data_IF_802168267851
#
_entry.id   IF_802168267851
#
_cell.length_a   1.000
_cell.length_b   1.000
_cell.length_c   1.000
_cell.angle_alpha   90.00
_cell.angle_beta   90.00
_cell.angle_gamma   90.00
#
_symmetry.space_group_name_H-M   'P 1'
#
loop_
_entity.id
_entity.type
_entity.pdbx_description
1 polymer ?
#
# COMPACT_ATOMS: atom_id res chain seq x y z
N UNK A 1 18.10 6.83 -6.06
CA UNK A 1 17.44 6.55 -4.97
C UNK A 1 16.21 7.87 -5.14
N UNK A 2 15.22 7.03 -5.53
CA UNK A 2 14.12 7.95 -5.38
C UNK A 2 12.82 7.97 -4.10
N UNK A 3 13.08 9.14 -3.37
CA UNK A 3 12.56 8.90 -2.31
C UNK A 3 10.94 8.57 -2.03
N UNK A 4 10.76 7.48 -1.64
CA UNK A 4 9.47 6.31 -1.70
C UNK A 4 8.57 7.68 -0.97
N UNK A 5 7.38 8.32 -1.98
CA UNK A 5 6.51 9.15 -1.70
C UNK A 5 5.61 8.10 -1.03
N UNK A 6 5.27 8.52 0.62
CA UNK A 6 4.12 8.03 1.54
C UNK A 6 2.53 8.78 1.25
N UNK A 7 1.62 8.19 1.23
CA UNK A 7 0.54 8.86 0.79
C UNK A 7 -0.49 8.39 1.88
N UNK A 8 -1.14 9.54 1.71
CA UNK A 8 -2.34 9.44 3.03
C UNK A 8 -3.32 8.41 2.03
N UNK A 9 -4.39 8.22 2.93
CA UNK A 9 -5.56 7.37 2.01
C UNK A 9 -6.28 8.36 1.43
N UNK A 10 -6.63 9.55 1.37
CA UNK A 10 -7.26 10.46 0.47
C UNK A 10 -6.51 10.98 -0.12
N UNK A 11 -5.46 11.30 -0.72
CA UNK A 11 -3.87 11.15 -1.33
C UNK A 11 -4.06 10.02 -2.82
N UNK A 12 -4.14 9.06 -1.92
CA UNK A 12 -3.86 7.19 -2.70
C UNK A 12 -5.26 7.25 -3.98
N UNK A 13 -6.36 7.60 -2.74
CA UNK A 13 -7.82 7.61 -3.00
C UNK A 13 -7.98 8.49 -4.65
N UNK A 14 -7.57 10.12 -4.52
CA UNK A 14 -7.24 10.90 -5.64
C UNK A 14 -6.20 9.90 -6.76
N UNK A 15 -5.26 9.43 -6.03
CA UNK A 15 -4.31 9.00 -7.44
C UNK A 15 -4.71 8.24 -8.16
N UNK A 16 -5.53 7.06 -7.71
CA UNK A 16 -6.13 5.73 -8.12
C UNK A 16 -7.61 5.54 -8.82
N UNK A 17 -8.12 7.44 -8.54
CA UNK A 17 -9.43 7.43 -8.63
C UNK A 17 -10.59 6.65 -8.03
N UNK A 18 -10.15 6.27 -6.70
CA UNK A 18 -11.23 5.58 -5.93
C UNK A 18 -11.81 6.18 -4.89
N UNK A 19 -12.85 5.70 -4.46
CA UNK A 19 -13.25 6.24 -2.86
C UNK A 19 -12.49 6.03 -2.07
N UNK A 20 -12.14 6.91 -1.35
CA UNK A 20 -11.14 6.83 -0.18
C UNK A 20 -11.58 5.39 1.23
N UNK A 21 -12.93 5.07 1.14
CA UNK A 21 -14.01 4.12 2.16
C UNK A 21 -13.23 2.60 1.09
N UNK A 22 -12.95 2.70 -0.17
CA UNK A 22 -12.74 1.76 -0.64
C UNK A 22 -11.20 1.43 -0.98
N UNK A 23 -9.94 2.21 -0.86
CA UNK A 23 -8.53 2.19 -0.17
C UNK A 23 -8.51 1.62 1.35
N UNK A 24 -9.38 2.42 2.31
CA UNK A 24 -8.98 1.63 3.60
C UNK A 24 -9.94 0.59 3.35
N UNK A 25 -10.95 0.38 2.84
CA UNK A 25 -11.04 -1.82 3.07
C UNK A 25 -10.12 -2.24 2.44
N UNK A 26 -9.52 -2.04 1.51
CA UNK A 26 -8.52 -2.91 0.79
C UNK A 26 -7.18 -3.05 1.68
N UNK A 27 -6.58 -1.61 2.46
CA UNK A 27 -5.58 -1.73 3.42
C UNK A 27 -5.93 -2.79 4.59
N UNK A 28 -7.28 -2.59 4.95
CA UNK A 28 -7.71 -3.67 6.32
C UNK A 28 -8.21 -4.95 5.74
N UNK A 29 -7.98 -4.78 4.55
CA UNK A 29 -7.95 -6.69 4.28
C UNK A 29 -7.04 -6.98 3.52
N UNK A 30 -6.06 -6.39 3.66
CA UNK A 30 -4.36 -6.58 3.27
C UNK A 30 -4.21 -6.73 1.40
N UNK A 31 -5.42 -6.59 0.95
CA UNK A 31 -5.24 -6.44 -0.86
C UNK A 31 -4.17 -5.34 -1.08
N UNK A 32 -4.37 -4.05 -0.42
CA UNK A 32 -3.47 -3.35 -0.66
C UNK A 32 -2.09 -2.97 0.53
N UNK A 33 -1.38 -2.98 0.13
CA UNK A 33 0.01 -2.89 1.11
C UNK A 33 0.07 -1.68 2.01
N UNK A 34 -0.35 -1.36 2.85
CA UNK A 34 -0.09 -0.18 3.97
C UNK A 34 0.20 -0.38 4.92
N UNK A 35 0.79 0.62 5.80
CA UNK A 35 0.90 0.40 7.52
C UNK A 35 0.27 1.64 8.46
N UNK A 36 -0.23 1.15 9.40
CA UNK A 36 -0.86 2.33 10.56
C UNK A 36 0.03 1.88 11.56
N UNK A 37 0.04 3.03 12.61
CA UNK A 37 1.37 2.55 13.29
C UNK A 37 0.60 2.29 14.85
N UNK A 38 -0.58 2.06 14.80
CA UNK A 38 -1.75 2.04 16.01
C UNK A 38 -3.24 1.49 15.05
N UNK A 39 -4.40 0.82 15.79
CA UNK A 39 -5.26 0.90 15.39
C UNK A 39 -6.35 1.61 15.29
N UNK A 40 -7.07 2.13 14.11
CA UNK A 40 -7.79 3.66 13.99
C UNK A 40 -6.63 4.79 14.28
N UNK A 41 -5.27 4.41 13.71
CA UNK A 41 -4.12 5.67 13.11
C UNK A 41 -4.65 5.47 11.37
N UNK A 42 -4.14 6.81 11.60
CA UNK A 42 -3.91 7.17 10.13
C UNK A 42 -3.01 5.76 9.62
N UNK A 43 -3.64 5.68 7.92
CA UNK A 43 -3.05 4.54 6.81
C UNK A 43 -2.25 5.49 6.30
N UNK A 44 -0.84 5.10 5.90
CA UNK A 44 0.12 5.29 5.32
C UNK A 44 0.67 4.48 3.90
N UNK A 45 0.35 4.74 3.02
CA UNK A 45 0.38 3.51 1.66
C UNK A 45 1.82 4.62 1.13
N UNK A 46 2.99 3.48 0.13
CA UNK A 46 4.27 3.92 -0.30
C UNK A 46 3.59 4.10 -1.58
N UNK A 47 3.45 4.94 -2.85
CA UNK A 47 3.45 5.36 -3.95
C UNK A 47 3.45 3.83 -4.66
N UNK A 48 4.89 3.47 -4.60
CA UNK A 48 5.10 1.84 -5.47
C UNK A 48 3.97 0.80 -5.05
N UNK A 49 3.76 1.15 -3.85
CA UNK A 49 2.69 -0.28 -3.51
C UNK A 49 1.24 0.43 -4.16
N UNK A 50 0.76 1.51 -4.38
CA UNK A 50 -0.78 1.84 -5.19
C UNK A 50 -0.15 1.70 -6.40
N UNK A 51 0.75 2.03 -7.27
CA UNK A 51 0.93 1.85 -8.36
C UNK A 51 1.05 0.35 -8.70
N UNK A 52 1.55 -0.79 -8.18
CA UNK A 52 1.66 -2.29 -8.08
C UNK A 52 0.57 -2.32 -7.82
N UNK A 53 -0.47 -2.23 -7.23
CA UNK A 53 -1.85 -2.55 -6.87
C UNK A 53 -2.44 -2.50 -7.94
N UNK A 54 -2.78 -1.37 -8.89
CA UNK A 54 -2.93 -0.43 -10.13
C UNK A 54 -2.93 -0.80 -11.08
N UNK A 55 -1.51 -1.46 -11.07
CA UNK A 55 -0.98 -2.59 -12.49
C UNK A 55 -1.23 -3.84 -12.32
N UNK A 56 -1.78 -4.20 -11.15
CA UNK A 56 -2.30 -5.94 -11.12
C UNK A 56 -1.00 -6.73 -10.52
N UNK A 57 0.24 -6.70 -10.12
CA UNK A 57 1.42 -6.76 -9.67
C UNK A 57 1.63 -6.82 -8.48
N UNK A 58 2.47 -7.73 -8.22
CA UNK A 58 3.11 -8.26 -6.56
C UNK A 58 3.85 -6.86 -6.42
N UNK A 59 3.31 -6.53 -5.02
CA UNK A 59 3.93 -5.09 -4.06
C UNK A 59 5.37 -5.43 -4.04
N UNK A 60 6.37 -4.54 -4.40
CA UNK A 60 7.67 -4.82 -4.48
C UNK A 60 8.29 -4.89 -3.14
N UNK A 61 7.48 -3.99 -2.09
CA UNK A 61 8.27 -3.96 -0.26
C UNK A 61 7.92 -5.16 0.29
N UNK A 62 6.63 -6.38 -0.37
CA UNK A 62 6.24 -7.33 0.38
C UNK A 62 7.34 -8.57 -0.33
N UNK A 63 8.30 -8.26 -1.32
CA UNK A 63 8.63 -9.72 -1.85
C UNK A 63 10.04 -10.28 -1.06
N UNK A 64 10.04 -9.80 0.59
CA UNK A 64 11.17 -10.02 1.47
C UNK A 64 11.15 -11.20 1.93
N UNK A 65 10.41 -12.91 1.39
CA UNK A 65 11.26 -14.24 2.05
C UNK A 65 11.91 -15.11 1.01
N UNK A 66 12.98 -14.58 0.89
CA UNK A 66 13.73 -15.97 0.47
C UNK A 66 13.87 -17.28 1.76
N UNK A 67 13.45 -18.79 1.05
CA UNK A 67 13.54 -19.45 2.00
C UNK A 67 15.06 -19.67 1.85
N UNK A 68 15.83 -19.81 3.36
CA UNK A 68 17.55 -20.33 3.01
C UNK A 68 16.91 -21.72 3.06
N UNK A 69 17.31 -22.65 2.10
CA UNK A 69 17.11 -24.31 2.26
C UNK A 69 18.37 -24.73 2.87
N UNK A 70 18.52 -25.04 4.07
CA UNK A 70 19.53 -25.27 4.76
C UNK A 70 20.10 -27.31 5.04
#
# INVERSE_FOLDING_TARGET
>A
MVASRRLIVDEAAAAARMHPGSIRRLLESGDLHGTQPKPGARWTIREECLEAYLDGIPCPHRQNVTAIES
#
